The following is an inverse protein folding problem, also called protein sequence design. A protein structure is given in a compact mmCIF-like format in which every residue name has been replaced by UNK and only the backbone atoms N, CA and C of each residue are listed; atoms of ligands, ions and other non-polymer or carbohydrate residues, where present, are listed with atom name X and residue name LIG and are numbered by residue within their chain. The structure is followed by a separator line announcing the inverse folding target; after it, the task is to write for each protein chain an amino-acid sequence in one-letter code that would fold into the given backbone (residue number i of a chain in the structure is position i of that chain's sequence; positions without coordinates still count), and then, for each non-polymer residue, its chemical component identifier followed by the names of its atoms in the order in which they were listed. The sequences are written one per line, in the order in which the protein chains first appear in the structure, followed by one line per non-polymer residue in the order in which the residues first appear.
data_IF_521164108012
#
_entry.id   IF_521164108012
#
_cell.length_a   1.000
_cell.length_b   1.000
_cell.length_c   1.000
_cell.angle_alpha   90.00
_cell.angle_beta   90.00
_cell.angle_gamma   90.00
#
_symmetry.space_group_name_H-M   'P 1'
#
loop_
_entity.id
_entity.type
_entity.pdbx_description
1 polymer ?
#
# COMPACT_ATOMS: atom_id res chain seq x y z
N UNK A 1 -0.39 -22.81 28.12
CA UNK A 1 0.47 -21.64 27.52
C UNK A 1 1.45 -22.58 26.89
N UNK A 2 1.84 -21.86 25.78
CA UNK A 2 3.03 -22.62 24.85
C UNK A 2 4.34 -21.99 25.59
N UNK A 3 5.06 -23.27 25.68
CA UNK A 3 6.58 -22.74 25.95
C UNK A 3 7.28 -21.64 24.80
N UNK A 4 7.74 -20.81 24.86
CA UNK A 4 8.94 -20.11 24.06
C UNK A 4 10.04 -20.48 23.21
N UNK A 5 10.22 -20.19 22.22
CA UNK A 5 11.31 -21.25 21.31
C UNK A 5 12.29 -19.98 21.43
N UNK A 6 13.68 -20.65 21.78
CA UNK A 6 14.79 -19.85 21.68
C UNK A 6 14.88 -19.40 20.24
N UNK A 7 15.31 -18.06 19.95
CA UNK A 7 15.98 -18.04 18.45
C UNK A 7 17.37 -17.67 19.30
N UNK A 8 18.65 -18.07 18.27
CA UNK A 8 20.09 -17.50 18.51
C UNK A 8 20.65 -17.37 17.21
N UNK A 9 21.28 -15.88 17.59
CA UNK A 9 22.20 -15.02 16.22
C UNK A 9 23.19 -14.80 17.09
N UNK A 10 24.29 -15.38 15.93
CA UNK A 10 26.18 -14.78 16.45
C UNK A 10 25.63 -13.00 15.64
N UNK A 11 26.25 -12.59 16.55
CA UNK A 11 26.38 -10.75 16.24
C UNK A 11 27.69 -10.22 15.98
N UNK A 12 28.27 -9.16 15.77
CA UNK A 12 29.84 -8.69 15.90
C UNK A 12 29.95 -8.43 17.14
N UNK A 13 30.81 -8.07 17.81
CA UNK A 13 31.29 -7.73 19.12
C UNK A 13 30.50 -6.33 19.63
N UNK A 14 31.01 -5.44 18.93
CA UNK A 14 30.37 -4.15 18.45
C UNK A 14 28.79 -3.85 18.89
N UNK A 15 27.78 -4.63 17.96
CA UNK A 15 26.71 -4.82 18.04
C UNK A 15 26.18 -5.19 18.98
N UNK A 16 26.69 -6.60 19.61
CA UNK A 16 26.34 -6.92 20.90
C UNK A 16 26.52 -6.05 22.05
N UNK A 17 27.82 -5.27 21.84
CA UNK A 17 27.81 -4.16 22.93
C UNK A 17 26.69 -2.90 22.80
N UNK A 18 26.59 -2.69 21.47
CA UNK A 18 25.33 -1.82 21.54
C UNK A 18 24.03 -1.95 21.87
N UNK A 19 23.77 -3.59 21.76
CA UNK A 19 22.34 -4.01 22.46
C UNK A 19 22.23 -3.74 23.47
N UNK A 20 23.30 -4.06 24.25
CA UNK A 20 23.45 -4.36 26.00
C UNK A 20 23.49 -2.85 26.26
N UNK A 21 23.75 -2.21 25.62
CA UNK A 21 23.80 -0.81 26.23
C UNK A 21 22.26 -0.09 25.87
N UNK A 22 21.90 -0.17 24.77
CA UNK A 22 20.28 0.15 24.80
C UNK A 22 19.38 -0.25 25.52
N UNK A 23 19.34 -1.78 25.76
CA UNK A 23 18.56 -2.71 26.87
C UNK A 23 18.61 -2.14 28.15
N UNK A 24 19.74 -1.84 28.71
CA UNK A 24 20.19 -0.99 30.00
C UNK A 24 19.60 0.23 30.22
N UNK A 25 19.60 1.69 28.92
CA UNK A 25 18.87 2.41 28.72
C UNK A 25 17.55 2.38 28.87
N UNK A 26 16.85 1.34 28.64
CA UNK A 26 15.38 1.12 28.31
C UNK A 26 15.00 0.48 30.18
N UNK A 27 16.03 0.07 31.06
CA UNK A 27 15.66 -0.96 31.91
C UNK A 27 14.87 -1.75 31.70
N UNK A 28 15.84 -2.75 30.48
CA UNK A 28 15.37 -3.82 29.79
C UNK A 28 16.60 -4.84 29.88
N UNK A 29 16.10 -6.16 30.31
CA UNK A 29 16.76 -7.20 29.69
C UNK A 29 16.87 -7.44 28.41
N UNK A 30 17.83 -8.17 27.57
CA UNK A 30 18.66 -7.80 26.26
C UNK A 30 17.28 -9.08 25.79
N UNK A 31 17.08 -9.74 26.18
CA UNK A 31 15.94 -10.74 25.49
C UNK A 31 14.44 -9.98 25.96
N UNK A 32 14.26 -9.74 26.37
CA UNK A 32 12.61 -8.56 26.45
C UNK A 32 12.70 -7.22 25.55
N UNK A 33 14.09 -6.74 25.24
CA UNK A 33 14.09 -5.81 24.09
C UNK A 33 14.01 -6.26 22.91
N UNK A 34 15.30 -7.12 22.63
CA UNK A 34 15.28 -7.99 21.13
C UNK A 34 13.68 -8.58 21.03
N UNK A 35 12.83 -9.06 22.20
CA UNK A 35 11.92 -9.14 21.89
C UNK A 35 10.00 -8.88 21.32
N UNK A 36 10.52 -7.11 22.29
CA UNK A 36 9.82 -6.22 21.94
C UNK A 36 10.64 -5.69 19.98
N UNK A 37 11.55 -5.55 19.90
CA UNK A 37 12.34 -5.12 18.69
C UNK A 37 11.09 -6.21 17.37
N UNK A 38 11.71 -7.58 17.72
CA UNK A 38 11.05 -8.30 16.87
C UNK A 38 9.58 -8.23 16.21
N UNK A 39 9.09 -8.02 17.64
CA UNK A 39 7.47 -8.26 17.42
C UNK A 39 7.39 -6.67 16.71
N UNK A 40 7.53 -5.84 16.97
CA UNK A 40 7.58 -4.52 16.08
C UNK A 40 7.74 -4.60 14.81
N UNK A 41 9.37 -5.62 14.31
CA UNK A 41 9.11 -5.09 13.24
C UNK A 41 8.29 -6.41 12.40
N UNK A 42 7.87 -7.59 12.96
CA UNK A 42 6.95 -8.23 12.63
C UNK A 42 5.40 -7.85 12.00
N UNK A 43 5.19 -6.56 13.18
CA UNK A 43 3.51 -5.98 13.05
C UNK A 43 3.74 -5.17 12.05
N UNK A 44 4.98 -4.03 11.67
CA UNK A 44 5.23 -3.24 10.40
C UNK A 44 5.22 -4.10 9.15
N UNK A 45 6.19 -5.16 9.30
CA UNK A 45 5.93 -6.25 7.72
C UNK A 45 4.65 -6.87 7.26
N UNK A 46 3.99 -7.02 8.60
CA UNK A 46 2.51 -7.37 8.36
C UNK A 46 1.82 -6.06 7.73
N UNK A 47 1.69 -5.26 8.13
CA UNK A 47 1.00 -3.94 7.92
C UNK A 47 1.49 -3.52 6.83
N UNK A 48 2.85 -3.65 5.85
CA UNK A 48 3.18 -3.32 5.15
C UNK A 48 2.36 -4.23 3.91
N UNK A 49 2.84 -5.10 4.09
CA UNK A 49 2.33 -6.60 3.19
C UNK A 49 0.56 -6.34 2.92
N UNK A 50 0.06 -5.75 4.44
CA UNK A 50 -1.33 -5.68 4.41
C UNK A 50 -2.04 -4.50 3.33
N UNK A 51 -1.04 -3.50 3.53
CA UNK A 51 -1.27 -1.96 2.42
C UNK A 51 -1.39 -2.30 1.33
N UNK A 52 0.25 -3.46 0.81
CA UNK A 52 0.36 -3.11 -0.51
C UNK A 52 -0.76 -4.18 -1.60
N UNK A 53 -1.20 -5.19 -0.37
CA UNK A 53 -2.25 -5.89 -1.00
C UNK A 53 -3.59 -4.95 -1.35
N UNK A 54 -3.94 -4.11 -0.29
CA UNK A 54 -4.87 -3.40 -0.55
C UNK A 54 -5.38 -2.30 -1.52
N UNK A 55 -3.85 -1.84 -1.82
CA UNK A 55 -3.93 -1.35 -2.58
C UNK A 55 -3.86 -1.25 -4.11
N UNK A 56 -3.61 -2.85 -4.32
CA UNK A 56 -3.08 -3.78 -5.36
C UNK A 56 -4.80 -4.07 -5.61
N UNK A 57 -5.53 -4.45 -4.71
CA UNK A 57 -6.91 -4.77 -4.76
C UNK A 57 -7.76 -3.32 -5.20
N UNK A 58 -7.51 -2.46 -4.79
CA UNK A 58 -8.25 -1.05 -4.90
C UNK A 58 -8.02 -0.48 -6.56
N UNK A 59 -6.65 -0.84 -7.31
CA UNK A 59 -6.35 -0.35 -8.18
C UNK A 59 -6.93 -1.42 -9.38
N UNK A 60 -6.78 -2.88 -9.17
CA UNK A 60 -7.58 -3.90 -9.82
C UNK A 60 -9.18 -3.57 -10.06
N UNK A 61 -9.73 -3.11 -9.05
CA UNK A 61 -11.11 -2.50 -9.07
C UNK A 61 -11.30 -1.67 -9.74
N UNK A 62 -10.43 -0.62 -9.29
CA UNK A 62 -10.54 1.07 -10.28
C UNK A 62 -10.17 0.77 -12.16
N UNK A 63 -9.35 -0.38 -12.16
CA UNK A 63 -9.13 -0.58 -13.72
C UNK A 63 -10.36 -1.22 -14.20
N UNK A 64 -10.91 -2.28 -13.69
CA UNK A 64 -12.12 -2.97 -14.04
C UNK A 64 -13.39 -2.28 -14.09
N UNK A 65 -13.54 -1.39 -13.26
CA UNK A 65 -14.19 -0.33 -13.26
C UNK A 65 -14.46 0.61 -14.44
N UNK A 66 -13.53 1.16 -14.73
CA UNK A 66 -13.29 2.10 -15.89
C UNK A 66 -13.41 1.13 -16.92
N UNK A 67 -12.84 -0.24 -17.28
CA UNK A 67 -12.85 -0.72 -18.88
C UNK A 67 -14.52 -1.19 -18.79
N UNK A 68 -15.39 -1.61 -17.61
CA UNK A 68 -16.57 -2.12 -17.50
C UNK A 68 -17.28 -0.54 -18.25
N UNK A 69 -17.12 0.45 -17.65
CA UNK A 69 -17.80 1.89 -17.66
C UNK A 69 -17.77 2.32 -18.97
N UNK A 70 -16.46 2.35 -19.49
CA UNK A 70 -16.06 2.71 -21.23
C UNK A 70 -16.70 2.01 -22.42
N UNK A 71 -16.57 0.34 -21.80
CA UNK A 71 -17.43 -0.45 -22.61
C UNK A 71 -19.19 -0.30 -23.07
N UNK A 72 -19.68 -0.05 -21.46
CA UNK A 72 -20.73 0.68 -21.41
C UNK A 72 -21.18 1.72 -22.13
N UNK A 73 -20.28 3.16 -22.56
CA UNK A 73 -20.46 3.83 -22.98
C UNK A 73 -20.70 3.68 -24.11
N UNK A 74 -19.12 2.71 -24.67
CA UNK A 74 -19.28 2.58 -26.42
C UNK A 74 -20.38 1.84 -26.60
N UNK A 75 -21.49 0.77 -26.10
CA UNK A 75 -22.72 0.40 -26.60
C UNK A 75 -23.27 1.20 -26.52
N UNK A 76 -23.31 2.57 -26.44
CA UNK A 76 -24.79 3.71 -26.03
C UNK A 76 -25.09 4.23 -27.39
N UNK A 77 -26.03 4.07 -27.35
CA UNK A 77 -26.97 5.01 -28.62
C UNK A 77 -26.66 6.54 -29.22
N UNK A 78 -26.46 7.26 -27.83
CA UNK A 78 -25.73 8.48 -27.75
C UNK A 78 -23.89 8.13 -28.34
N UNK A 79 -23.97 9.12 -29.42
CA UNK A 79 -22.50 8.65 -29.39
C UNK A 79 -21.14 9.34 -28.51
N UNK A 80 -22.24 10.22 -28.78
CA UNK A 80 -21.32 11.67 -27.72
C UNK A 80 -21.26 11.59 -25.99
N UNK A 81 -22.09 10.52 -25.46
CA UNK A 81 -22.40 10.08 -24.44
C UNK A 81 -21.07 9.77 -23.70
N UNK A 82 -20.11 9.20 -24.25
CA UNK A 82 -18.54 9.27 -23.74
C UNK A 82 -17.90 10.33 -23.19
N UNK A 83 -18.18 11.16 -24.44
CA UNK A 83 -17.45 12.54 -23.86
C UNK A 83 -17.96 13.51 -23.56
N UNK A 84 -19.24 13.90 -22.83
CA UNK A 84 -19.78 14.30 -22.32
C UNK A 84 -19.48 13.54 -20.51
N UNK A 85 -19.13 12.36 -20.62
CA UNK A 85 -18.72 11.53 -18.86
C UNK A 85 -17.53 12.41 -18.56
N UNK A 86 -16.60 12.08 -19.62
CA UNK A 86 -15.11 12.53 -19.66
C UNK A 86 -14.81 13.84 -19.42
N UNK A 87 -15.61 14.70 -19.50
CA UNK A 87 -15.97 16.56 -19.46
C UNK A 87 -16.47 16.45 -18.15
N UNK A 88 -17.62 15.44 -17.49
CA UNK A 88 -17.93 15.79 -15.86
C UNK A 88 -16.70 15.32 -15.17
N UNK A 89 -16.07 14.00 -15.19
CA UNK A 89 -15.47 13.31 -14.51
C UNK A 89 -14.21 14.64 -13.93
N UNK A 90 -13.38 15.08 -15.46
CA UNK A 90 -11.95 16.66 -15.03
C UNK A 90 -12.81 17.58 -14.27
N UNK A 91 -14.68 17.77 -14.30
CA UNK A 91 -14.65 18.90 -13.34
C UNK A 91 -14.63 18.77 -12.14
N UNK A 92 -14.68 17.74 -11.76
CA UNK A 92 -15.28 16.74 -10.53
C UNK A 92 -13.87 16.77 -9.85
N UNK A 93 -12.77 15.97 -10.51
CA UNK A 93 -11.84 15.94 -10.03
C UNK A 93 -10.74 16.92 -9.60
N UNK A 94 -10.78 18.32 -10.87
CA UNK A 94 -10.16 19.58 -10.45
C UNK A 94 -11.03 20.21 -9.30
N UNK A 95 -12.56 19.94 -8.88
CA UNK A 95 -13.13 20.08 -7.60
C UNK A 95 -12.72 19.43 -5.98
N UNK A 96 -12.19 19.04 -6.39
CA UNK A 96 -11.71 18.30 -5.44
C UNK A 96 -10.11 17.96 -5.40
N UNK A 97 -9.81 18.88 -6.00
CA UNK A 97 -7.94 18.95 -5.99
C UNK A 97 -7.37 17.68 -6.46
N UNK A 98 -7.66 16.83 -7.01
CA UNK A 98 -7.13 16.00 -8.15
C UNK A 98 -6.54 15.91 -9.17
N UNK A 99 -5.38 16.18 -9.62
CA UNK A 99 -4.76 16.76 -11.21
C UNK A 99 -5.30 15.66 -12.28
N UNK A 100 -5.64 16.18 -12.90
CA UNK A 100 -6.44 15.79 -14.27
C UNK A 100 -5.49 14.84 -14.61
N UNK A 101 -4.78 13.61 -14.77
CA UNK A 101 -4.25 13.07 -15.73
C UNK A 101 -4.35 12.86 -17.03
N UNK A 102 -4.20 13.83 -17.71
CA UNK A 102 -4.62 14.15 -19.47
C UNK A 102 -3.73 12.77 -20.14
N UNK A 103 -4.33 11.82 -20.35
CA UNK A 103 -3.73 10.38 -21.24
C UNK A 103 -4.84 9.19 -20.91
N UNK A 104 -5.86 9.27 -20.01
CA UNK A 104 -6.65 7.76 -19.76
C UNK A 104 -7.72 7.96 -20.82
N UNK A 105 -7.33 8.46 -22.27
CA UNK A 105 -8.57 8.20 -23.45
C UNK A 105 -7.94 8.04 -24.36
N UNK A 106 -7.82 6.50 -25.03
CA UNK A 106 -7.13 6.14 -26.18
C UNK A 106 -7.59 7.27 -27.20
N UNK A 107 -7.22 8.08 -27.53
CA UNK A 107 -6.75 8.73 -28.74
C UNK A 107 -5.82 7.99 -29.96
N UNK A 108 -6.20 6.85 -30.34
CA UNK A 108 -5.61 6.47 -31.50
C UNK A 108 -6.08 4.50 -31.87
N UNK A 109 -7.06 4.25 -31.93
CA UNK A 109 -7.61 3.00 -33.18
C UNK A 109 -8.17 3.88 -34.43
N UNK A 110 -7.08 3.90 -35.35
CA UNK A 110 -7.60 4.08 -36.86
C UNK A 110 -7.44 2.80 -37.31
#
# INVERSE_FOLDING_TARGET
MSRPIPIQVYVSPELATRVRAVAERQHMTVSAWLRALLARACEEDDLASQHDTSITRILRMGVFSRVGIDALLAGHPDPKLRDKVYAIYARKCEAIGLPSTAGEGGRDEA
#
